data_IF_483696949201
#
_entry.id   IF_483696949201
#
_cell.length_a   1.000
_cell.length_b   1.000
_cell.length_c   1.000
_cell.angle_alpha   90.00
_cell.angle_beta   90.00
_cell.angle_gamma   90.00
#
_symmetry.space_group_name_H-M   'P 1'
#
loop_
_entity.id
_entity.type
_entity.pdbx_description
1 polymer ?
#
# COMPACT_ATOMS: atom_id res chain seq x y z
N UNK A 1 26.27 4.48 -63.78
CA UNK A 1 24.84 5.49 -63.98
C UNK A 1 24.49 5.42 -62.39
N UNK A 2 24.50 6.55 -61.93
CA UNK A 2 24.53 6.41 -60.47
C UNK A 2 22.75 6.32 -59.84
N UNK A 3 23.16 5.04 -59.52
CA UNK A 3 21.30 4.87 -58.58
C UNK A 3 21.42 5.71 -57.27
N UNK A 4 21.00 6.81 -56.90
CA UNK A 4 20.61 7.29 -55.44
C UNK A 4 19.12 6.90 -55.12
N UNK A 5 19.92 6.37 -53.69
CA UNK A 5 19.02 6.05 -52.92
C UNK A 5 18.33 7.06 -51.70
N UNK A 6 16.72 7.34 -52.42
CA UNK A 6 16.03 8.09 -51.68
C UNK A 6 15.60 7.76 -50.24
N UNK A 7 16.01 8.01 -49.22
CA UNK A 7 15.73 7.61 -48.17
C UNK A 7 14.32 8.23 -47.19
N UNK A 8 13.05 7.48 -47.73
CA UNK A 8 11.87 7.91 -46.81
C UNK A 8 11.87 8.09 -45.53
N UNK A 9 12.14 8.75 -45.26
CA UNK A 9 12.38 9.17 -43.47
C UNK A 9 10.72 9.66 -43.21
N UNK A 10 9.85 8.22 -42.79
CA UNK A 10 8.80 8.42 -42.21
C UNK A 10 8.74 9.04 -40.27
N UNK A 11 8.66 10.06 -40.77
CA UNK A 11 8.99 11.17 -39.42
C UNK A 11 7.40 11.00 -38.62
N UNK A 12 7.11 9.67 -38.13
CA UNK A 12 6.44 9.27 -37.28
C UNK A 12 6.19 10.35 -36.35
N UNK A 13 5.04 11.27 -36.30
CA UNK A 13 4.74 12.35 -34.53
C UNK A 13 4.42 11.65 -33.87
N UNK A 14 5.15 10.75 -33.06
CA UNK A 14 4.65 10.32 -31.87
C UNK A 14 4.81 11.31 -30.95
N UNK A 15 4.13 12.23 -30.66
CA UNK A 15 3.60 13.67 -29.91
C UNK A 15 2.23 13.79 -29.62
N UNK A 16 1.58 12.71 -29.45
CA UNK A 16 -0.08 13.23 -28.24
C UNK A 16 -0.17 11.38 -27.68
N UNK A 17 0.76 11.01 -26.85
CA UNK A 17 0.60 10.03 -25.89
C UNK A 17 0.69 9.96 -24.78
N UNK A 18 0.80 11.43 -24.08
CA UNK A 18 1.63 11.80 -22.78
C UNK A 18 0.25 11.95 -21.77
N UNK A 19 -0.66 12.73 -22.58
CA UNK A 19 -2.30 13.38 -21.91
C UNK A 19 -2.69 12.03 -21.25
N UNK A 20 -3.22 11.32 -21.86
CA UNK A 20 -4.19 9.95 -21.29
C UNK A 20 -3.80 9.22 -19.98
N UNK A 21 -2.21 9.40 -20.32
CA UNK A 21 -1.18 8.34 -19.10
C UNK A 21 -1.82 8.96 -17.69
N UNK A 22 -1.80 10.10 -17.48
CA UNK A 22 -1.62 11.13 -16.43
C UNK A 22 -3.24 11.46 -16.19
N UNK A 23 -4.37 11.12 -16.81
CA UNK A 23 -5.71 10.79 -15.87
C UNK A 23 -5.78 9.89 -15.08
N UNK A 24 -5.87 8.42 -15.82
CA UNK A 24 -5.94 7.35 -15.68
C UNK A 24 -5.51 6.90 -14.19
N UNK A 25 -3.71 7.20 -13.96
CA UNK A 25 -3.18 7.77 -13.00
C UNK A 25 -3.69 8.11 -11.20
N UNK A 26 -4.63 9.72 -12.17
CA UNK A 26 -5.51 10.13 -11.45
C UNK A 26 -6.73 9.83 -10.47
N UNK A 27 -7.67 8.94 -11.51
CA UNK A 27 -8.50 8.37 -10.56
C UNK A 27 -7.68 6.73 -10.12
N UNK A 28 -7.22 6.68 -10.30
CA UNK A 28 -6.59 4.84 -9.26
C UNK A 28 -6.01 5.71 -7.88
N UNK A 29 -5.46 7.07 -8.12
CA UNK A 29 -4.53 7.42 -7.24
C UNK A 29 -5.93 8.08 -6.16
N UNK A 30 -7.20 8.40 -6.84
CA UNK A 30 -8.14 8.70 -6.05
C UNK A 30 -8.75 8.01 -5.43
N UNK A 31 -9.06 6.77 -6.10
CA UNK A 31 -9.90 5.85 -5.37
C UNK A 31 -9.07 5.23 -4.37
N UNK A 32 -7.79 4.92 -4.70
CA UNK A 32 -6.67 4.62 -3.20
C UNK A 32 -7.34 5.52 -2.12
N UNK A 33 -7.02 6.72 -2.53
CA UNK A 33 -7.29 7.77 -1.34
C UNK A 33 -8.49 7.72 -1.02
N UNK A 34 -9.79 7.72 -1.48
CA UNK A 34 -10.84 7.60 -1.39
C UNK A 34 -11.18 5.97 -0.40
N UNK A 35 -10.55 5.15 -0.72
CA UNK A 35 -10.68 3.99 -0.05
C UNK A 35 -9.90 4.09 1.07
N UNK A 36 -8.62 4.72 1.62
CA UNK A 36 -8.23 4.99 3.05
C UNK A 36 -9.15 5.81 3.66
N UNK A 37 -9.66 6.91 3.09
CA UNK A 37 -10.94 7.81 3.75
C UNK A 37 -12.58 7.16 4.19
N UNK A 38 -12.60 6.48 3.23
CA UNK A 38 -14.06 5.52 3.27
C UNK A 38 -13.47 3.87 3.74
N UNK A 39 -13.00 3.48 4.14
CA UNK A 39 -12.10 2.88 4.99
C UNK A 39 -12.78 2.90 6.18
N UNK A 40 -13.32 2.19 6.91
CA UNK A 40 -13.84 2.49 8.30
C UNK A 40 -12.42 2.17 8.91
N UNK A 41 -12.20 3.15 9.69
CA UNK A 41 -10.30 2.92 10.51
C UNK A 41 -11.18 1.71 11.20
N UNK A 42 -10.64 0.54 11.13
CA UNK A 42 -10.49 -0.74 12.09
C UNK A 42 -10.53 -0.13 13.38
N UNK A 43 -11.96 -0.19 14.35
CA UNK A 43 -12.22 0.14 15.37
C UNK A 43 -10.73 -0.44 15.89
N UNK A 44 -10.46 0.56 16.80
CA UNK A 44 -9.03 0.57 17.97
C UNK A 44 -9.33 -1.11 18.25
N UNK A 45 -10.43 -1.52 19.02
CA UNK A 45 -10.32 -2.72 19.43
C UNK A 45 -10.58 -4.09 18.56
N UNK A 46 -10.98 -3.59 16.79
CA UNK A 46 -10.38 -4.76 16.36
C UNK A 46 -9.38 -5.06 15.63
N UNK A 47 -8.11 -3.85 15.64
CA UNK A 47 -6.83 -4.02 15.31
C UNK A 47 -6.10 -4.74 16.81
N UNK A 48 -6.43 -4.60 17.67
CA UNK A 48 -6.34 -4.94 19.23
C UNK A 48 -6.67 -6.62 18.83
N UNK A 49 -7.63 -7.14 18.34
CA UNK A 49 -8.04 -8.29 18.70
C UNK A 49 -7.35 -9.42 17.52
N UNK A 50 -6.86 -8.96 16.23
CA UNK A 50 -5.72 -9.23 15.39
C UNK A 50 -4.45 -9.51 16.24
N UNK A 51 -3.95 -8.50 16.79
CA UNK A 51 -2.52 -8.72 17.36
C UNK A 51 -2.48 -9.61 18.56
N UNK A 52 -3.84 -9.53 19.51
CA UNK A 52 -3.66 -10.76 20.20
C UNK A 52 -4.13 -12.15 19.64
N UNK A 53 -4.59 -12.61 18.48
CA UNK A 53 -4.49 -13.86 17.73
C UNK A 53 -2.86 -13.78 17.12
N UNK A 54 -2.59 -13.13 16.75
CA UNK A 54 -0.85 -13.38 16.20
C UNK A 54 0.20 -13.39 17.50
N UNK A 55 0.02 -12.83 18.49
CA UNK A 55 0.87 -13.13 19.77
C UNK A 55 0.39 -14.68 20.18
N UNK A 56 -0.91 -14.96 20.39
CA UNK A 56 -1.16 -15.98 20.80
C UNK A 56 -0.24 -17.34 20.02
N UNK A 57 -0.62 -17.07 18.64
CA UNK A 57 0.15 -18.11 17.52
C UNK A 57 2.05 -18.28 17.56
N UNK A 58 2.24 -17.05 18.05
CA UNK A 58 3.33 -16.37 17.95
C UNK A 58 4.43 -17.71 19.06
N UNK A 59 3.29 -17.08 20.50
CA UNK A 59 3.70 -18.27 21.79
C UNK A 59 3.72 -19.82 21.50
N UNK A 60 2.45 -20.07 20.91
CA UNK A 60 2.50 -21.75 20.35
C UNK A 60 3.54 -22.47 19.80
N UNK A 61 3.84 -21.30 18.23
CA UNK A 61 5.32 -21.37 17.77
C UNK A 61 6.75 -21.13 18.59
N UNK A 62 6.76 -21.46 20.07
CA UNK A 62 7.77 -20.83 20.66
C UNK A 62 9.01 -20.13 20.44
N UNK A 63 8.24 -18.59 19.63
CA UNK A 63 8.91 -17.48 18.85
C UNK A 63 9.22 -16.38 20.06
N UNK A 64 8.02 -16.21 21.14
CA UNK A 64 7.93 -15.29 22.56
C UNK A 64 7.28 -16.33 23.50
N UNK A 65 7.87 -15.40 24.33
CA UNK A 65 7.52 -16.03 25.58
C UNK A 65 5.55 -15.36 26.06
N UNK A 66 4.86 -16.14 27.47
CA UNK A 66 3.74 -15.44 27.01
C UNK A 66 3.76 -13.87 27.77
N UNK A 67 4.97 -13.83 28.85
CA UNK A 67 5.06 -12.71 29.45
C UNK A 67 5.44 -11.19 28.18
N UNK A 68 6.13 -11.74 27.01
CA UNK A 68 6.65 -11.15 26.40
C UNK A 68 5.34 -10.76 25.55
N UNK A 69 4.63 -11.09 25.19
CA UNK A 69 3.44 -11.13 24.69
C UNK A 69 2.72 -9.93 25.45
N UNK A 70 2.20 -10.63 26.17
CA UNK A 70 0.95 -9.39 27.74
C UNK A 70 2.16 -8.35 27.54
N UNK A 71 3.21 -8.16 27.82
CA UNK A 71 3.58 -6.67 27.79
C UNK A 71 3.82 -6.14 26.74
N UNK A 72 4.06 -6.95 25.07
CA UNK A 72 4.10 -5.94 24.32
C UNK A 72 2.44 -5.66 24.18
N UNK A 73 1.25 -6.66 23.98
CA UNK A 73 -0.46 -6.34 24.34
C UNK A 73 -0.37 -4.55 24.99
N UNK A 74 -0.18 -4.92 26.16
CA UNK A 74 -0.04 -3.78 27.11
C UNK A 74 0.27 -2.50 26.84
N UNK A 75 1.44 -2.50 25.73
CA UNK A 75 2.19 -1.35 25.98
C UNK A 75 1.67 -0.90 24.31
N UNK A 76 1.34 -1.38 23.27
CA UNK A 76 0.55 -1.51 22.14
C UNK A 76 -1.52 -0.44 22.25
N UNK A 77 -1.85 -1.14 23.24
CA UNK A 77 -3.06 -0.74 23.85
C UNK A 77 -3.00 0.65 24.43
N UNK A 78 -1.78 0.94 25.28
CA UNK A 78 -1.50 2.27 25.77
C UNK A 78 -1.32 3.51 24.37
N UNK A 79 -0.98 2.49 23.00
CA UNK A 79 -0.46 3.90 22.06
C UNK A 79 -1.49 4.07 21.01
N UNK A 80 -2.67 2.99 20.79
CA UNK A 80 -3.76 3.09 20.11
C UNK A 80 -4.63 3.39 20.96
N UNK A 81 -4.68 3.60 22.31
CA UNK A 81 -5.73 4.01 22.84
C UNK A 81 -5.38 5.78 23.05
N UNK A 82 -4.15 5.84 23.12
CA UNK A 82 -3.69 7.53 23.13
C UNK A 82 -3.19 8.11 24.19
N UNK A 83 -2.51 6.92 25.17
CA UNK A 83 -1.86 7.46 26.33
C UNK A 83 -0.37 7.42 26.15
N UNK A 84 0.49 7.86 25.26
CA UNK A 84 1.65 7.94 25.29
C UNK A 84 2.31 9.05 24.53
#
# INVERSE_FOLDING_TARGET
MHNKAVRYVTRTTAAAASTLATTATSVAAAALAASIILSPAADASARLDGVHADLARAVQLNQVTAEQAARFEARLAGRILGDA
#
